data_IF_195079773422
#
_entry.id   IF_195079773422
#
_cell.length_a   1.000
_cell.length_b   1.000
_cell.length_c   1.000
_cell.angle_alpha   90.00
_cell.angle_beta   90.00
_cell.angle_gamma   90.00
#
_symmetry.space_group_name_H-M   'P 1'
#
loop_
_entity.id
_entity.type
_entity.pdbx_description
1 polymer ?
#
# COMPACT_ATOMS: atom_id res chain seq x y z
N UNK A 1 -56.78 19.62 6.81
CA UNK A 1 -55.32 20.25 7.06
C UNK A 1 -53.90 19.00 6.50
N UNK A 2 -54.08 19.88 5.24
CA UNK A 2 -53.09 18.92 4.57
C UNK A 2 -51.67 19.84 4.50
N UNK A 3 -50.64 17.98 5.27
CA UNK A 3 -49.19 18.25 5.53
C UNK A 3 -48.55 17.57 4.61
N UNK A 4 -48.20 18.05 3.03
CA UNK A 4 -47.42 16.87 1.99
C UNK A 4 -45.91 17.19 2.60
N UNK A 5 -45.21 16.55 2.65
CA UNK A 5 -43.85 16.28 3.17
C UNK A 5 -43.28 16.76 1.45
N UNK A 6 -43.02 17.86 1.28
CA UNK A 6 -41.86 17.71 0.55
C UNK A 6 -40.52 17.14 0.15
N UNK A 7 -40.56 16.44 -0.76
CA UNK A 7 -39.78 15.47 -1.33
C UNK A 7 -38.58 15.94 -2.31
N UNK A 8 -37.19 16.61 -1.46
CA UNK A 8 -36.49 17.43 -2.00
C UNK A 8 -35.91 16.27 -3.50
N UNK A 9 -35.83 17.35 -4.63
CA UNK A 9 -35.79 17.11 -6.05
C UNK A 9 -34.64 16.49 -5.93
N UNK A 10 -34.25 15.61 -6.38
CA UNK A 10 -32.92 14.48 -7.03
C UNK A 10 -32.63 15.20 -7.99
N UNK A 11 -31.23 15.66 -7.74
CA UNK A 11 -30.10 16.44 -9.03
C UNK A 11 -30.03 15.61 -10.03
N UNK A 12 -30.69 15.60 -11.07
CA UNK A 12 -30.02 14.77 -12.32
C UNK A 12 -28.84 15.27 -12.60
N UNK A 13 -28.08 14.36 -13.26
CA UNK A 13 -26.81 14.86 -13.59
C UNK A 13 -27.01 15.22 -14.80
N UNK A 14 -26.14 16.38 -14.89
CA UNK A 14 -26.47 17.15 -16.28
C UNK A 14 -25.17 16.31 -17.31
N UNK A 15 -25.86 15.63 -18.44
CA UNK A 15 -24.85 15.29 -19.68
C UNK A 15 -23.98 16.32 -20.32
N UNK A 16 -22.92 16.68 -20.16
CA UNK A 16 -22.12 18.03 -20.50
C UNK A 16 -21.64 16.66 -21.97
N UNK A 17 -21.78 17.61 -22.72
CA UNK A 17 -21.30 17.06 -24.78
C UNK A 17 -19.28 17.01 -24.23
N UNK A 18 -19.40 15.83 -24.91
CA UNK A 18 -18.14 15.21 -25.38
C UNK A 18 -16.89 16.43 -25.30
N UNK A 19 -17.29 17.52 -26.00
CA UNK A 19 -16.33 18.59 -26.44
C UNK A 19 -15.91 19.47 -25.38
N UNK A 20 -17.14 19.50 -24.14
CA UNK A 20 -16.88 20.42 -22.86
C UNK A 20 -15.77 19.28 -22.02
N UNK A 21 -15.59 18.10 -21.83
CA UNK A 21 -14.78 17.31 -21.64
C UNK A 21 -13.26 17.44 -22.09
N UNK A 22 -13.09 17.72 -23.14
CA UNK A 22 -11.97 17.50 -24.41
C UNK A 22 -11.21 18.78 -23.99
N UNK A 23 -11.86 20.51 -23.61
CA UNK A 23 -11.60 21.64 -23.05
C UNK A 23 -10.92 21.50 -21.55
N UNK A 24 -11.22 20.35 -20.69
CA UNK A 24 -10.71 20.48 -19.36
C UNK A 24 -9.48 19.63 -19.33
N UNK A 25 -9.50 18.79 -20.38
CA UNK A 25 -8.53 18.02 -20.54
C UNK A 25 -6.96 18.49 -20.81
N UNK A 26 -6.78 19.73 -20.32
CA UNK A 26 -4.88 20.65 -20.08
C UNK A 26 -4.72 19.80 -19.54
N UNK A 27 -4.68 18.02 -19.01
CA UNK A 27 -3.56 17.38 -18.41
C UNK A 27 -3.50 15.63 -19.31
N UNK A 28 -2.69 14.94 -18.87
CA UNK A 28 -2.55 13.65 -19.17
C UNK A 28 -3.71 12.79 -19.15
N UNK A 29 -4.66 12.40 -20.22
CA UNK A 29 -4.72 11.47 -20.23
C UNK A 29 -5.05 10.53 -19.14
N UNK A 30 -6.38 10.41 -18.03
CA UNK A 30 -6.16 9.54 -17.41
C UNK A 30 -6.34 7.96 -17.68
N UNK A 31 -6.87 7.35 -18.77
CA UNK A 31 -6.25 6.20 -19.34
C UNK A 31 -5.05 5.95 -19.76
N UNK A 32 -4.11 6.56 -20.42
CA UNK A 32 -2.93 6.38 -20.87
C UNK A 32 -2.23 6.47 -19.18
N UNK A 33 -2.55 7.14 -18.41
CA UNK A 33 -1.88 7.38 -17.03
C UNK A 33 -2.11 5.90 -15.93
N UNK A 34 -3.36 5.37 -16.74
CA UNK A 34 -3.75 4.10 -16.01
C UNK A 34 -2.57 2.72 -16.60
N UNK A 35 -2.66 2.79 -17.89
CA UNK A 35 -1.52 2.06 -18.56
C UNK A 35 -0.32 2.47 -18.35
N UNK A 36 -0.15 3.46 -18.09
CA UNK A 36 1.22 3.58 -17.43
C UNK A 36 1.82 3.00 -16.22
N UNK A 37 0.82 3.32 -15.10
CA UNK A 37 0.83 2.71 -13.60
C UNK A 37 1.09 1.42 -13.96
N UNK A 38 0.19 0.88 -14.50
CA UNK A 38 0.03 -0.82 -14.77
C UNK A 38 1.52 -1.42 -15.64
N UNK A 39 1.95 -0.79 -16.21
CA UNK A 39 2.88 -1.35 -17.37
C UNK A 39 3.75 -1.56 -16.36
N UNK A 40 4.18 0.19 -15.60
CA UNK A 40 5.61 0.18 -14.78
C UNK A 40 5.29 -1.04 -13.38
N UNK A 41 4.32 -1.00 -13.05
CA UNK A 41 4.05 -1.92 -11.86
C UNK A 41 4.32 -3.44 -12.45
N UNK A 42 4.44 -4.00 -13.39
CA UNK A 42 4.42 -5.05 -14.03
C UNK A 42 6.05 -5.32 -14.59
N UNK A 43 6.33 -4.11 -14.59
CA UNK A 43 8.02 -3.97 -15.22
C UNK A 43 8.86 -4.35 -14.07
N UNK A 44 8.24 -3.76 -12.74
CA UNK A 44 9.09 -3.45 -11.83
C UNK A 44 8.94 -5.29 -10.80
N UNK A 45 8.06 -5.51 -10.74
CA UNK A 45 7.54 -7.11 -10.16
C UNK A 45 8.10 -8.34 -11.03
N UNK A 46 8.02 -8.12 -12.25
CA UNK A 46 8.90 -9.14 -13.21
C UNK A 46 8.15 -10.10 -14.31
N UNK A 47 6.74 -9.40 -14.55
CA UNK A 47 6.07 -9.97 -14.37
C UNK A 47 6.32 -10.66 -16.37
N UNK A 48 6.03 -11.86 -16.82
CA UNK A 48 6.57 -12.03 -18.23
C UNK A 48 7.73 -12.49 -18.17
N UNK A 49 9.10 -12.57 -17.00
CA UNK A 49 10.70 -12.80 -17.67
C UNK A 49 10.58 -14.02 -17.03
N UNK A 50 11.93 -14.82 -17.77
CA UNK A 50 12.61 -16.00 -17.20
C UNK A 50 13.02 -15.43 -15.74
N UNK A 51 11.98 -16.43 -14.85
CA UNK A 51 11.86 -15.52 -13.14
C UNK A 51 13.78 -15.80 -12.57
N UNK A 52 14.97 -16.44 -13.31
CA UNK A 52 16.16 -16.76 -12.60
C UNK A 52 17.06 -15.41 -13.26
N UNK A 53 16.85 -14.19 -13.47
CA UNK A 53 17.63 -13.18 -14.13
C UNK A 53 18.24 -12.45 -12.79
N UNK A 54 19.38 -12.77 -11.93
CA UNK A 54 19.66 -11.95 -11.19
C UNK A 54 20.46 -11.01 -11.42
N UNK A 55 21.02 -10.53 -12.69
CA UNK A 55 21.24 -9.54 -13.24
C UNK A 55 20.30 -8.13 -13.81
N UNK A 56 19.43 -8.69 -14.10
CA UNK A 56 18.14 -8.05 -14.68
C UNK A 56 17.55 -7.57 -13.57
N UNK A 57 17.51 -8.66 -11.94
CA UNK A 57 17.50 -7.71 -11.37
C UNK A 57 17.72 -6.84 -10.43
N UNK A 58 19.16 -6.72 -10.38
CA UNK A 58 20.05 -5.89 -9.97
C UNK A 58 20.35 -4.39 -10.85
N UNK A 59 19.83 -4.42 -12.11
CA UNK A 59 19.60 -3.69 -12.96
C UNK A 59 18.28 -2.62 -12.44
N UNK A 60 17.44 -3.67 -12.36
CA UNK A 60 15.32 -2.73 -12.14
C UNK A 60 16.14 -2.64 -10.53
N UNK A 61 16.84 -2.54 -9.69
CA UNK A 61 16.72 -2.15 -8.29
C UNK A 61 17.63 -0.62 -8.61
N UNK A 62 18.81 -1.30 -9.25
CA UNK A 62 19.58 -0.11 -9.66
C UNK A 62 19.09 0.97 -10.57
N UNK A 63 18.03 0.85 -11.60
CA UNK A 63 17.10 2.12 -12.45
C UNK A 63 16.18 2.82 -10.74
N UNK A 64 15.36 1.53 -10.35
CA UNK A 64 14.82 2.36 -9.32
C UNK A 64 16.02 3.41 -8.01
N UNK A 65 16.98 3.02 -7.89
CA UNK A 65 17.57 3.81 -7.18
C UNK A 65 18.41 5.07 -8.11
N UNK A 66 18.44 4.82 -8.71
CA UNK A 66 18.89 6.11 -9.95
C UNK A 66 17.64 6.87 -10.50
N UNK A 67 16.31 6.44 -10.47
CA UNK A 67 14.92 7.37 -10.84
C UNK A 67 14.21 7.89 -9.30
N UNK A 68 14.80 7.14 -8.47
CA UNK A 68 14.30 7.03 -7.15
C UNK A 68 13.14 6.13 -7.30
N UNK A 69 12.76 5.30 -6.19
CA UNK A 69 10.95 4.67 -5.75
C UNK A 69 10.38 5.65 -5.72
N UNK A 70 10.81 6.72 -5.41
CA UNK A 70 9.74 7.92 -5.36
C UNK A 70 8.80 8.05 -6.53
N UNK A 71 9.65 8.27 -7.37
CA UNK A 71 9.38 8.93 -8.76
C UNK A 71 8.57 8.14 -9.44
N UNK A 72 8.89 6.93 -9.60
CA UNK A 72 7.77 5.53 -10.16
C UNK A 72 6.64 5.48 -9.24
N UNK A 73 6.59 5.41 -7.62
CA UNK A 73 5.78 5.55 -7.14
C UNK A 73 4.54 5.94 -7.11
N UNK A 74 4.98 7.79 -7.15
CA UNK A 74 4.19 8.66 -7.47
C UNK A 74 2.98 8.02 -8.63
N UNK A 75 3.35 7.91 -9.37
CA UNK A 75 2.42 7.15 -10.87
C UNK A 75 1.66 6.30 -10.38
N UNK A 76 1.64 5.33 -8.97
CA UNK A 76 1.04 4.52 -8.95
C UNK A 76 -0.21 5.25 -7.60
N UNK A 77 0.03 6.53 -7.38
CA UNK A 77 -0.59 6.88 -6.21
C UNK A 77 -2.27 7.02 -6.15
N UNK A 78 -3.03 7.03 -7.44
CA UNK A 78 -4.47 7.03 -7.82
C UNK A 78 -4.84 5.79 -8.00
N UNK A 79 -4.48 4.87 -8.07
CA UNK A 79 -4.27 3.31 -8.58
C UNK A 79 -5.16 2.86 -7.13
N UNK A 80 -6.30 1.88 -7.71
CA UNK A 80 -7.45 1.31 -6.59
C UNK A 80 -6.33 0.24 -5.90
N UNK A 81 -6.62 -0.30 -4.05
CA UNK A 81 -5.90 -0.90 -3.71
C UNK A 81 -5.65 -1.97 -4.08
N UNK A 82 -6.83 -2.67 -5.08
CA UNK A 82 -6.72 -4.13 -4.77
C UNK A 82 -6.43 -4.65 -6.46
N UNK A 83 -5.11 -3.31 -7.34
CA UNK A 83 -4.38 -3.78 -8.46
C UNK A 83 -3.09 -3.71 -8.01
N UNK A 84 -2.17 -4.63 -9.27
CA UNK A 84 -0.50 -4.19 -8.88
C UNK A 84 0.15 -3.17 -8.34
N UNK A 85 -0.13 -1.69 -9.34
CA UNK A 85 0.35 -0.56 -8.82
C UNK A 85 -0.45 -0.38 -7.37
N UNK A 86 -1.75 -0.31 -7.06
CA UNK A 86 -2.47 0.11 -5.87
C UNK A 86 -1.43 -0.61 -5.02
N UNK A 87 -1.03 -1.76 -4.81
CA UNK A 87 -0.71 -2.78 -4.21
C UNK A 87 0.70 -1.66 -3.44
N UNK A 88 1.95 -2.12 -4.68
CA UNK A 88 3.19 -1.34 -4.97
C UNK A 88 2.93 0.03 -4.08
N UNK A 89 2.27 0.84 -4.40
CA UNK A 89 2.06 2.24 -3.79
C UNK A 89 2.11 1.72 -1.92
N UNK A 90 1.51 0.74 -1.72
CA UNK A 90 1.03 0.98 0.00
C UNK A 90 2.56 0.18 0.29
N UNK A 91 3.12 -0.64 -0.33
CA UNK A 91 4.31 -1.37 0.19
C UNK A 91 5.56 -0.25 0.51
N UNK A 92 5.73 1.19 -0.83
CA UNK A 92 6.38 2.01 -1.00
C UNK A 92 5.86 2.79 0.36
N UNK A 93 4.51 3.30 0.91
CA UNK A 93 4.50 4.26 1.80
C UNK A 93 4.50 3.62 3.11
N UNK A 94 4.86 2.23 3.13
CA UNK A 94 5.34 1.61 4.82
C UNK A 94 6.19 2.03 4.65
N UNK A 95 6.84 1.23 3.63
CA UNK A 95 8.78 1.70 3.75
C UNK A 95 8.84 3.12 4.15
N UNK A 96 8.35 3.97 3.16
CA UNK A 96 8.32 5.37 3.49
C UNK A 96 8.57 6.00 5.25
N UNK A 97 7.31 5.43 5.59
CA UNK A 97 6.99 5.64 6.87
C UNK A 97 7.91 5.14 8.08
N UNK A 98 8.21 4.12 7.79
CA UNK A 98 9.03 3.54 8.75
C UNK A 98 10.63 4.23 8.62
N UNK A 99 10.78 4.47 7.28
CA UNK A 99 12.18 5.33 7.00
C UNK A 99 12.36 6.75 7.57
N UNK A 100 10.58 7.51 7.51
CA UNK A 100 10.73 9.07 8.41
C UNK A 100 10.65 8.82 9.88
N UNK A 101 10.27 7.63 10.45
CA UNK A 101 9.47 7.52 11.63
C UNK A 101 9.73 6.36 12.49
N UNK A 102 11.27 5.64 12.69
CA UNK A 102 11.18 4.41 13.31
C UNK A 102 11.25 4.02 14.36
N UNK A 103 11.73 5.32 15.40
CA UNK A 103 11.00 5.21 16.42
C UNK A 103 10.01 5.00 16.89
N UNK A 104 9.01 5.73 16.13
CA UNK A 104 7.69 5.38 16.56
C UNK A 104 6.95 4.31 15.91
N UNK A 105 7.59 4.06 14.66
CA UNK A 105 7.03 2.72 14.12
C UNK A 105 7.57 1.36 15.16
N UNK A 106 8.25 0.94 16.34
CA UNK A 106 8.93 0.05 16.56
C UNK A 106 8.98 0.56 18.14
N UNK A 107 8.02 1.40 18.64
CA UNK A 107 6.92 1.43 19.96
C UNK A 107 5.64 1.05 19.61
N UNK A 108 5.15 1.40 18.39
CA UNK A 108 3.94 0.63 17.96
C UNK A 108 4.00 -0.70 17.43
N UNK A 109 4.53 -1.17 16.83
CA UNK A 109 5.11 -2.66 16.76
C UNK A 109 5.33 -3.33 18.37
N UNK A 110 6.03 -2.78 19.03
CA UNK A 110 6.39 -3.20 20.45
C UNK A 110 4.93 -3.43 21.33
N UNK A 111 4.44 -2.53 21.52
CA UNK A 111 3.32 -2.53 21.80
C UNK A 111 1.70 -3.45 20.61
N UNK A 112 1.74 -3.71 19.93
CA UNK A 112 1.21 -4.60 19.11
C UNK A 112 1.47 -5.69 19.20
N UNK A 113 2.85 -5.86 19.45
CA UNK A 113 3.28 -7.28 19.13
C UNK A 113 2.76 -8.40 20.31
N UNK A 114 2.52 -8.30 21.22
CA UNK A 114 2.24 -8.68 22.47
C UNK A 114 0.45 -9.77 22.22
N UNK A 115 0.19 -8.62 21.57
CA UNK A 115 -1.39 -8.81 21.08
C UNK A 115 -1.72 -9.82 19.85
N UNK A 116 -0.78 -9.57 19.16
CA UNK A 116 -0.85 -10.35 17.83
C UNK A 116 -0.13 -10.94 17.36
N UNK A 117 0.33 -12.32 18.28
CA UNK A 117 1.85 -13.30 17.92
C UNK A 117 1.63 -13.30 16.72
N UNK A 118 0.44 -14.10 15.96
CA UNK A 118 0.44 -14.91 14.37
C UNK A 118 1.20 -13.65 13.56
N UNK A 119 0.71 -12.24 13.73
CA UNK A 119 0.89 -11.36 12.67
C UNK A 119 2.25 -11.10 12.93
N UNK A 120 2.84 -11.09 14.28
CA UNK A 120 4.19 -10.65 14.45
C UNK A 120 4.89 -11.42 13.65
N UNK A 121 4.51 -13.21 14.21
CA UNK A 121 5.31 -13.93 13.38
C UNK A 121 5.28 -14.08 11.58
N UNK A 122 4.41 -13.47 11.11
CA UNK A 122 4.29 -13.67 9.72
C UNK A 122 4.82 -12.64 8.90
N UNK A 123 5.39 -11.09 9.72
CA UNK A 123 5.79 -9.97 9.65
C UNK A 123 7.38 -10.51 9.72
N UNK A 124 7.93 -10.75 10.29
CA UNK A 124 8.95 -12.03 10.48
C UNK A 124 10.14 -10.82 11.24
N UNK A 125 9.83 -10.18 11.94
CA UNK A 125 10.65 -8.96 12.93
C UNK A 125 11.31 -9.61 13.84
N UNK A 126 12.66 -9.18 13.64
CA UNK A 126 13.70 -9.63 14.52
C UNK A 126 13.64 -8.94 15.91
N UNK A 127 13.87 -9.76 17.32
CA UNK A 127 13.46 -8.92 18.43
C UNK A 127 14.52 -9.24 19.47
N UNK A 128 14.32 -8.17 20.29
CA UNK A 128 13.41 -7.13 20.65
C UNK A 128 12.75 -6.07 18.96
N UNK A 129 12.02 -5.52 18.65
CA UNK A 129 11.97 -4.66 18.21
C UNK A 129 12.74 -3.39 18.31
N UNK A 130 13.47 -3.03 17.25
CA UNK A 130 14.14 -1.86 17.46
C UNK A 130 13.81 -1.11 16.07
N UNK A 131 14.17 0.34 16.10
CA UNK A 131 14.26 1.30 14.98
C UNK A 131 14.87 0.86 13.74
N UNK A 132 15.75 -0.16 13.81
CA UNK A 132 16.94 -0.86 12.96
C UNK A 132 16.35 -1.49 12.54
N UNK A 133 15.80 -2.52 12.60
CA UNK A 133 14.77 -4.10 12.72
C UNK A 133 13.92 -3.69 11.87
N UNK A 134 13.29 -2.25 11.96
CA UNK A 134 11.89 -1.99 11.56
C UNK A 134 12.42 -1.75 9.88
N UNK A 135 13.33 -1.03 9.98
CA UNK A 135 14.05 -0.58 8.28
C UNK A 135 14.36 -1.46 7.84
N UNK A 136 14.79 -2.70 8.22
CA UNK A 136 15.43 -3.76 7.59
C UNK A 136 14.19 -4.71 7.21
N UNK A 137 13.50 -4.85 8.07
CA UNK A 137 11.68 -5.10 7.79
C UNK A 137 11.38 -4.86 6.15
N UNK A 138 11.39 -3.60 6.19
CA UNK A 138 10.49 -2.74 5.61
C UNK A 138 11.30 -2.91 3.75
N UNK A 139 12.95 -3.17 4.04
CA UNK A 139 13.68 -2.93 3.15
C UNK A 139 13.46 -4.51 2.21
N UNK A 140 13.59 -5.41 3.38
CA UNK A 140 13.05 -6.83 2.83
C UNK A 140 12.06 -7.60 2.51
N UNK A 141 10.96 -6.34 2.40
CA UNK A 141 10.04 -6.78 2.06
C UNK A 141 9.94 -5.98 0.79
N UNK A 142 10.50 -4.62 0.12
CA UNK A 142 10.57 -4.34 -1.20
C UNK A 142 11.53 -5.22 -1.96
N UNK A 143 12.41 -5.49 -1.36
CA UNK A 143 13.33 -6.59 -1.82
C UNK A 143 12.64 -8.06 -2.19
N UNK A 144 11.81 -8.34 -1.19
CA UNK A 144 10.86 -9.76 -2.23
C UNK A 144 10.32 -9.30 -3.10
N UNK A 145 9.87 -8.23 -3.27
CA UNK A 145 8.97 -7.87 -4.93
C UNK A 145 10.06 -8.02 -5.96
N UNK A 146 11.20 -7.38 -5.50
CA UNK A 146 12.26 -8.03 -6.57
C UNK A 146 12.19 -8.86 -6.99
N UNK A 147 12.69 -9.99 -6.46
CA UNK A 147 13.29 -11.48 -6.27
C UNK A 147 11.49 -12.06 -6.75
N UNK A 148 10.69 -11.90 -7.35
CA UNK A 148 9.61 -12.52 -7.56
C UNK A 148 8.83 -12.70 -6.50
N UNK A 149 8.85 -12.89 -5.29
CA UNK A 149 8.25 -13.18 -4.05
C UNK A 149 7.02 -12.30 -4.02
N UNK A 150 6.59 -11.80 -4.64
CA UNK A 150 5.08 -10.41 -4.19
C UNK A 150 4.34 -10.99 -3.03
N UNK A 151 3.83 -12.43 -3.35
CA UNK A 151 2.63 -12.75 -2.47
C UNK A 151 3.07 -12.81 -1.36
N UNK A 152 4.11 -13.22 -0.88
CA UNK A 152 5.50 -13.29 0.29
C UNK A 152 5.25 -11.68 1.24
N UNK A 153 5.75 -11.13 0.09
CA UNK A 153 5.68 -9.46 0.61
C UNK A 153 4.65 -9.01 0.92
N UNK A 154 3.45 -8.69 0.36
CA UNK A 154 2.41 -8.56 0.91
C UNK A 154 1.66 -9.28 1.45
N UNK A 155 2.10 -10.64 2.10
CA UNK A 155 1.05 -10.97 3.11
C UNK A 155 2.45 -10.59 4.52
N UNK A 156 3.84 -10.10 4.60
CA UNK A 156 4.55 -9.71 5.77
C UNK A 156 4.28 -8.57 5.68
N UNK A 157 3.97 -7.38 4.79
CA UNK A 157 3.48 -6.29 4.98
C UNK A 157 2.42 -5.74 5.31
N UNK A 158 1.17 -6.67 4.89
CA UNK A 158 -0.04 -7.03 5.60
C UNK A 158 -0.47 -7.43 7.05
N UNK A 159 0.81 -7.78 7.29
CA UNK A 159 0.71 -8.73 9.05
C UNK A 159 1.45 -7.61 9.63
N UNK A 160 2.67 -7.21 9.23
CA UNK A 160 2.81 -5.67 9.59
C UNK A 160 1.83 -4.52 10.07
N UNK A 161 1.23 -4.44 9.18
CA UNK A 161 -0.30 -3.85 9.46
C UNK A 161 -0.78 -3.87 10.55
N UNK A 162 -1.21 -5.45 10.77
CA UNK A 162 -2.12 -6.08 11.64
C UNK A 162 -1.47 -5.34 12.88
N UNK A 163 -0.45 -5.81 13.19
CA UNK A 163 0.65 -5.64 14.49
C UNK A 163 0.58 -4.09 14.64
N UNK A 164 0.72 -3.14 13.86
CA UNK A 164 0.69 -1.87 14.24
C UNK A 164 -0.53 -1.45 14.40
N UNK A 165 -1.66 -1.58 13.54
CA UNK A 165 -3.06 -1.13 13.79
C UNK A 165 -3.58 -1.72 15.64
N UNK A 166 -3.05 -2.88 15.50
CA UNK A 166 -3.33 -3.24 17.22
C UNK A 166 -2.01 -2.33 18.56
N UNK A 167 -1.34 -1.67 18.17
CA UNK A 167 0.00 -0.99 19.28
C UNK A 167 -0.70 0.38 18.53
N UNK A 168 -1.35 0.51 17.93
CA UNK A 168 -2.27 2.01 17.58
C UNK A 168 -3.80 2.00 18.80
N UNK A 169 -3.74 0.76 18.99
CA UNK A 169 -5.06 0.89 19.70
C UNK A 169 -4.69 0.45 20.94
N UNK A 170 -3.58 -0.13 21.81
CA UNK A 170 -2.95 -0.14 23.14
C UNK A 170 -3.39 1.03 23.85
N UNK A 171 -4.35 1.11 24.61
CA UNK A 171 -4.08 2.72 25.62
C UNK A 171 -3.04 2.13 26.78
N UNK A 172 -2.10 3.30 27.27
CA UNK A 172 -1.49 3.10 27.99
C UNK A 172 -2.26 3.27 29.26
N UNK A 173 -1.68 4.78 30.10
CA UNK A 173 -2.21 4.97 31.20
C UNK A 173 -3.24 6.14 30.68
N UNK A 174 -2.81 6.68 29.46
CA UNK A 174 -4.50 7.49 29.07
C UNK A 174 -4.99 7.10 28.00
N UNK A 175 -5.83 7.65 27.82
CA UNK A 175 -6.81 7.45 26.37
C UNK A 175 -6.71 7.74 25.51
N UNK A 176 -6.75 6.58 24.24
CA UNK A 176 -5.93 7.22 22.77
C UNK A 176 -6.44 8.06 22.34
N UNK A 177 -5.51 8.67 21.78
CA UNK A 177 -6.36 9.99 20.43
C UNK A 177 -7.16 9.35 19.65
N UNK A 178 -8.49 9.75 19.31
CA UNK A 178 -9.28 9.45 17.72
C UNK A 178 -8.39 9.46 16.59
N UNK A 179 -7.13 10.17 16.27
CA UNK A 179 -6.65 10.31 15.31
C UNK A 179 -5.99 9.35 14.92
N UNK A 180 -4.76 8.52 16.15
CA UNK A 180 -4.43 7.46 16.43
C UNK A 180 -5.52 6.18 16.25
N UNK A 181 -6.55 6.01 16.62
CA UNK A 181 -7.55 5.08 16.48
C UNK A 181 -7.86 5.06 14.59
N UNK A 182 -8.46 6.03 14.38
CA UNK A 182 -8.64 6.50 13.00
C UNK A 182 -7.30 6.17 12.16
N UNK A 183 -6.26 5.84 12.19
CA UNK A 183 -5.00 6.04 12.29
C UNK A 183 -4.61 3.97 11.51
N UNK A 184 -5.40 3.80 12.89
CA UNK A 184 -4.91 2.10 13.38
C UNK A 184 -6.11 1.18 12.63
N UNK A 185 -7.35 2.37 12.08
CA UNK A 185 -8.12 1.55 11.36
C UNK A 185 -7.77 1.08 9.72
N UNK A 186 -7.16 2.49 9.46
CA UNK A 186 -6.72 2.77 7.84
C UNK A 186 -5.67 1.55 7.49
N UNK A 187 -4.78 0.97 8.80
CA UNK A 187 -4.19 0.14 8.80
C UNK A 187 -4.75 -1.16 8.42
N UNK A 188 -5.39 -1.19 9.45
CA UNK A 188 -6.29 -2.61 8.94
C UNK A 188 -7.25 -2.49 7.52
N UNK A 189 -7.61 -1.72 6.99
CA UNK A 189 -7.66 -1.84 5.94
C UNK A 189 -6.32 -2.03 4.91
N UNK A 190 -6.02 -1.72 4.87
CA UNK A 190 -4.20 -1.73 4.52
C UNK A 190 -4.02 -2.82 4.71
N UNK A 191 -4.03 -3.75 4.96
CA UNK A 191 -3.26 -5.01 5.58
C UNK A 191 -4.53 -6.16 4.69
N UNK A 192 -5.75 -5.78 4.97
CA UNK A 192 -7.38 -6.57 4.35
C UNK A 192 -6.64 -6.29 2.61
N UNK A 193 -6.62 -5.27 2.16
CA UNK A 193 -5.84 -5.00 1.14
C UNK A 193 -5.01 -5.82 0.50
N UNK A 194 -4.13 -5.86 1.27
CA UNK A 194 -2.73 -6.30 0.68
C UNK A 194 -2.86 -8.25 0.89
N UNK A 195 -3.73 -8.56 2.18
CA UNK A 195 -3.79 -9.87 2.03
C UNK A 195 -4.36 -10.50 0.59
N UNK A 196 -5.71 -9.37 -0.03
CA UNK A 196 -6.18 -9.85 -1.14
C UNK A 196 -5.52 -9.52 -2.26
N UNK A 197 -4.41 -8.57 -2.38
CA UNK A 197 -3.61 -8.41 -3.51
C UNK A 197 -2.87 -9.65 -3.17
N UNK A 198 -2.24 -10.08 -2.41
CA UNK A 198 -1.39 -12.32 -2.58
C UNK A 198 -2.67 -12.85 -2.99
N UNK A 199 -3.62 -12.91 -2.78
CA UNK A 199 -4.48 -14.11 -2.55
C UNK A 199 -4.58 -14.11 -4.34
N UNK A 200 -4.85 -12.57 -5.27
CA UNK A 200 -5.19 -12.25 -6.47
C UNK A 200 -3.76 -12.25 -7.45
N UNK A 201 -2.46 -12.62 -7.06
CA UNK A 201 -1.39 -12.74 -7.07
C UNK A 201 -1.12 -14.38 -7.48
N UNK A 202 -1.60 -14.84 -6.89
CA UNK A 202 -1.00 -16.34 -6.93
C UNK A 202 -1.78 -17.02 -8.11
N UNK A 203 -3.47 -16.53 -8.05
CA UNK A 203 -4.51 -17.02 -9.06
C UNK A 203 -3.30 -16.62 -10.34
N UNK A 204 -3.03 -15.30 -10.55
CA UNK A 204 -2.54 -14.57 -11.74
C UNK A 204 -3.63 -13.35 -12.10
N UNK A 205 -4.23 -12.77 -11.29
CA UNK A 205 -5.55 -12.09 -11.68
C UNK A 205 -5.20 -10.67 -10.68
N UNK A 206 -4.25 -10.10 -10.17
CA UNK A 206 -3.78 -8.98 -9.62
C UNK A 206 -3.02 -8.48 -10.75
N UNK A 207 -3.78 -7.61 -11.54
CA UNK A 207 -3.21 -6.63 -12.29
C UNK A 207 -2.70 -4.92 -12.29
#
# INVERSE_FOLDING_TARGET
>A
MNEQSGRRPFHRPTLRPGEVLEEVAGGVDPLEAAEAAHRTAELVVGRGRDTDDPALTARLVALVNELGLSTVAEMWADRPARTLPGALWRLYLLHEWVQRQPDETARLFAAGAGHAEVYRAIAGVAEPPRPETMRVLTEEILTGVFRGDLAVALERAAAFCQVMAVGMSEPGVEAVPSAQVMRGARLRDTADDLVACARLWRIGDLH
#
